data_IF_424704604523
#
_entry.id   IF_424704604523
#
_cell.length_a   1.000
_cell.length_b   1.000
_cell.length_c   1.000
_cell.angle_alpha   90.00
_cell.angle_beta   90.00
_cell.angle_gamma   90.00
#
_symmetry.space_group_name_H-M   'P 1'
#
loop_
_entity.id
_entity.type
_entity.pdbx_description
1 polymer ?
#
# COMPACT_ATOMS: atom_id res chain seq x y z
N UNK A 1 1.55 2.01 -52.12
CA UNK A 1 0.88 2.20 -51.05
C UNK A 1 -0.78 2.32 -51.33
N UNK A 2 -1.41 1.02 -50.73
CA UNK A 2 -2.92 1.40 -51.17
C UNK A 2 -3.55 2.50 -50.04
N UNK A 3 -4.39 2.90 -51.41
CA UNK A 3 -5.04 4.37 -50.32
C UNK A 3 -6.05 3.79 -49.62
N UNK A 4 -6.29 4.31 -48.60
CA UNK A 4 -7.34 4.20 -47.58
C UNK A 4 -9.00 4.24 -48.11
N UNK A 5 -9.49 3.15 -47.85
CA UNK A 5 -10.86 3.29 -48.57
C UNK A 5 -11.90 4.26 -48.16
N UNK A 6 -12.60 4.87 -48.92
CA UNK A 6 -13.94 5.82 -48.79
C UNK A 6 -14.44 5.24 -47.52
N UNK A 7 -14.79 3.87 -47.24
CA UNK A 7 -15.40 3.35 -45.50
C UNK A 7 -14.69 3.33 -44.38
N UNK A 8 -13.30 3.52 -44.94
CA UNK A 8 -12.38 3.87 -43.78
C UNK A 8 -11.81 4.99 -43.41
N UNK A 9 -12.04 6.14 -44.25
CA UNK A 9 -11.22 7.49 -44.53
C UNK A 9 -13.00 8.15 -43.35
N UNK A 10 -14.15 7.54 -43.75
CA UNK A 10 -15.66 7.58 -43.26
C UNK A 10 -15.40 7.40 -41.59
N UNK A 11 -14.79 6.39 -41.32
CA UNK A 11 -15.01 6.18 -40.06
C UNK A 11 -14.22 6.96 -39.62
N UNK A 12 -12.71 7.61 -39.72
CA UNK A 12 -11.44 7.98 -39.31
C UNK A 12 -12.17 9.58 -39.08
N UNK A 13 -13.36 10.61 -40.34
CA UNK A 13 -13.96 11.69 -39.66
C UNK A 13 -14.98 11.49 -38.57
N UNK A 14 -15.54 10.34 -38.15
CA UNK A 14 -16.56 10.38 -37.72
C UNK A 14 -16.10 10.73 -36.09
N UNK A 15 -14.43 9.35 -36.66
CA UNK A 15 -13.79 9.43 -34.86
C UNK A 15 -13.04 10.63 -34.84
N UNK A 16 -12.24 11.38 -35.47
CA UNK A 16 -11.95 12.84 -35.85
C UNK A 16 -12.66 13.79 -35.05
N UNK A 17 -14.23 13.80 -35.85
CA UNK A 17 -15.58 14.51 -35.33
C UNK A 17 -15.38 14.75 -33.61
N UNK A 18 -15.36 13.05 -33.42
CA UNK A 18 -15.75 13.07 -31.92
C UNK A 18 -14.74 13.82 -30.62
N UNK A 19 -13.50 13.09 -31.09
CA UNK A 19 -12.60 13.65 -30.66
C UNK A 19 -12.35 15.13 -30.45
N UNK A 20 -12.63 15.53 -31.66
CA UNK A 20 -12.19 17.66 -31.94
C UNK A 20 -13.57 18.25 -31.04
N UNK A 21 -14.57 16.99 -30.54
CA UNK A 21 -15.82 17.74 -30.30
C UNK A 21 -15.59 17.46 -28.75
N UNK A 22 -14.70 16.49 -27.66
CA UNK A 22 -14.11 16.22 -26.74
C UNK A 22 -12.94 17.30 -26.39
N UNK A 23 -12.16 17.27 -27.40
CA UNK A 23 -11.04 18.29 -27.38
C UNK A 23 -11.61 19.59 -26.79
N UNK A 24 -12.68 20.03 -27.40
CA UNK A 24 -13.09 21.39 -26.93
C UNK A 24 -14.09 21.28 -25.72
N UNK A 25 -14.46 20.37 -25.36
CA UNK A 25 -15.52 19.98 -24.03
C UNK A 25 -14.10 20.36 -22.66
N UNK A 26 -12.81 19.72 -23.27
CA UNK A 26 -11.77 19.63 -22.24
C UNK A 26 -10.78 21.38 -22.31
N UNK A 27 -11.22 21.75 -23.41
CA UNK A 27 -10.82 23.72 -23.67
C UNK A 27 -11.38 24.09 -22.85
N UNK A 28 -12.86 24.03 -22.53
CA UNK A 28 -13.97 25.02 -21.85
C UNK A 28 -13.56 24.97 -20.20
N UNK A 29 -13.50 23.47 -20.25
CA UNK A 29 -13.11 22.79 -18.59
C UNK A 29 -12.19 23.82 -18.18
N UNK A 30 -10.94 23.72 -19.20
CA UNK A 30 -9.67 24.29 -18.52
C UNK A 30 -9.55 25.92 -18.65
N UNK A 31 -10.34 26.70 -19.42
CA UNK A 31 -10.83 27.89 -19.86
C UNK A 31 -11.51 28.57 -18.30
N UNK A 32 -12.73 27.50 -18.14
CA UNK A 32 -13.08 27.13 -16.87
C UNK A 32 -12.45 27.46 -15.32
N UNK A 33 -12.36 26.41 -15.13
CA UNK A 33 -10.92 26.37 -14.12
C UNK A 33 -10.03 27.27 -14.02
N UNK A 34 -9.58 28.22 -15.22
CA UNK A 34 -8.54 29.25 -15.01
C UNK A 34 -9.09 30.14 -14.65
N UNK A 35 -10.27 30.39 -15.13
CA UNK A 35 -10.94 31.78 -14.72
C UNK A 35 -11.29 31.89 -13.17
N UNK A 36 -11.58 30.35 -12.24
CA UNK A 36 -11.81 30.25 -10.95
C UNK A 36 -10.24 30.00 -10.09
N UNK A 37 -9.21 29.77 -10.75
CA UNK A 37 -7.84 29.95 -10.32
C UNK A 37 -7.66 31.74 -10.14
N UNK A 38 -7.86 32.01 -11.10
CA UNK A 38 -7.86 33.71 -11.66
C UNK A 38 -8.65 34.45 -10.82
N UNK A 39 -10.14 34.12 -10.16
CA UNK A 39 -10.56 34.92 -9.16
C UNK A 39 -10.57 34.54 -7.84
N UNK A 40 -9.63 33.52 -7.36
CA UNK A 40 -9.47 33.02 -6.11
C UNK A 40 -7.61 33.57 -5.54
N UNK A 41 -7.56 34.14 -6.58
CA UNK A 41 -5.97 34.64 -6.32
C UNK A 41 -6.30 36.20 -6.36
N UNK A 42 -7.80 36.96 -6.93
CA UNK A 42 -7.84 38.12 -7.41
C UNK A 42 -7.90 38.12 -5.42
N UNK A 43 -9.21 37.35 -4.83
CA UNK A 43 -9.63 37.40 -3.77
C UNK A 43 -8.82 37.26 -2.46
N UNK A 44 -7.51 36.12 -2.41
CA UNK A 44 -6.17 36.11 -1.82
C UNK A 44 -5.64 37.63 -1.63
N UNK A 45 -5.54 38.29 -3.05
CA UNK A 45 -4.73 39.57 -3.29
C UNK A 45 -6.03 40.80 -2.41
N UNK A 46 -6.92 40.81 -2.44
CA UNK A 46 -8.06 41.74 -1.68
C UNK A 46 -7.51 41.45 -0.10
N UNK A 47 -7.66 40.31 0.45
CA UNK A 47 -7.51 39.44 1.99
C UNK A 47 -6.14 39.91 2.09
N UNK A 48 -5.22 39.81 1.21
CA UNK A 48 -3.65 40.49 1.69
C UNK A 48 -4.01 41.89 1.74
N UNK A 49 -4.23 42.69 1.13
CA UNK A 49 -4.59 43.92 0.77
C UNK A 49 -5.02 44.64 2.39
N UNK A 50 -6.35 44.13 2.59
CA UNK A 50 -7.09 44.04 3.62
C UNK A 50 -6.05 43.82 4.93
N UNK A 51 -5.53 42.68 5.42
CA UNK A 51 -4.59 42.40 6.47
C UNK A 51 -3.38 43.66 6.71
N UNK A 52 -2.77 43.84 5.55
CA UNK A 52 -1.81 45.20 4.93
C UNK A 52 -2.18 46.05 5.84
N UNK A 53 -3.09 46.66 5.93
CA UNK A 53 -4.20 47.80 5.77
C UNK A 53 -4.07 47.92 7.57
N UNK A 54 -4.67 47.09 8.10
CA UNK A 54 -4.86 46.45 9.57
C UNK A 54 -3.56 46.56 10.36
N UNK A 55 -2.81 46.65 9.61
CA UNK A 55 -1.28 46.38 10.14
C UNK A 55 -0.63 47.80 10.46
N UNK A 56 -1.04 48.50 9.14
CA UNK A 56 -0.56 49.79 9.22
C UNK A 56 -0.71 50.29 10.04
N UNK A 57 -2.67 50.54 10.19
CA UNK A 57 -3.48 51.12 11.29
C UNK A 57 -3.00 50.70 12.68
N UNK A 58 -2.61 49.54 12.62
CA UNK A 58 -2.86 48.81 14.25
C UNK A 58 -1.41 49.72 14.70
N UNK A 59 -0.17 49.64 13.88
CA UNK A 59 1.28 50.19 14.18
C UNK A 59 1.02 52.03 14.29
N UNK A 60 -0.08 52.79 13.81
CA UNK A 60 0.27 53.89 13.91
C UNK A 60 -0.40 54.21 15.33
N UNK A 61 -1.29 53.22 15.87
CA UNK A 61 -2.26 53.20 17.16
C UNK A 61 -0.80 53.25 18.32
N UNK A 62 -0.11 51.93 17.96
CA UNK A 62 1.00 51.33 18.49
C UNK A 62 2.25 52.18 18.52
N UNK A 63 2.01 53.37 17.90
CA UNK A 63 2.89 54.18 17.87
C UNK A 63 2.95 55.07 18.65
N UNK A 64 1.70 56.10 19.00
CA UNK A 64 0.84 56.88 19.71
C UNK A 64 1.20 56.34 20.98
N UNK A 65 0.96 55.79 21.64
CA UNK A 65 1.28 54.49 22.39
C UNK A 65 2.57 54.56 22.97
N UNK A 66 3.28 54.33 21.86
CA UNK A 66 5.09 54.22 22.01
C UNK A 66 5.51 55.62 22.67
N UNK A 67 5.08 56.55 21.80
CA UNK A 67 5.02 58.41 22.10
C UNK A 67 4.14 58.62 23.61
N UNK A 68 3.57 58.05 24.18
CA UNK A 68 3.23 58.36 25.66
C UNK A 68 3.92 57.51 26.87
N UNK A 69 3.90 56.56 26.10
CA UNK A 69 5.21 55.43 27.02
C UNK A 69 6.47 56.86 27.61
N UNK A 70 7.31 57.49 26.30
CA UNK A 70 8.15 57.91 26.22
C UNK A 70 8.09 59.24 27.03
N UNK A 71 6.61 59.71 27.01
CA UNK A 71 6.35 60.79 28.10
C UNK A 71 6.42 60.75 29.37
N UNK A 72 5.62 59.46 29.61
CA UNK A 72 5.56 59.11 31.12
C UNK A 72 6.93 58.67 31.58
N UNK A 73 8.10 58.28 31.20
CA UNK A 73 9.17 57.80 31.16
C UNK A 73 10.21 59.21 31.60
N UNK A 74 9.66 60.26 30.75
CA UNK A 74 10.06 61.48 30.87
C UNK A 74 9.78 62.72 32.45
N UNK A 75 8.77 61.93 33.00
CA UNK A 75 8.26 62.39 34.22
C UNK A 75 8.75 61.54 35.33
N UNK A 76 9.06 60.20 34.94
CA UNK A 76 9.70 59.58 36.37
C UNK A 76 11.03 59.66 36.62
N UNK A 77 12.01 60.60 35.91
CA UNK A 77 13.75 60.51 36.03
C UNK A 77 13.50 62.02 37.36
N UNK A 78 13.01 61.93 38.77
CA UNK A 78 13.32 62.26 39.87
C UNK A 78 14.23 61.17 40.45
N UNK A 79 15.83 61.66 40.56
CA UNK A 79 16.64 60.56 41.36
C UNK A 79 16.75 60.88 42.85
N UNK A 80 16.05 61.13 43.55
CA UNK A 80 16.46 61.35 44.57
C UNK A 80 14.99 60.38 46.16
N UNK A 81 15.37 59.20 46.32
CA UNK A 81 14.82 58.57 47.29
C UNK A 81 14.83 57.01 47.85
N UNK A 82 16.02 56.42 48.70
CA UNK A 82 15.92 55.90 49.47
C UNK A 82 16.99 54.09 48.72
N UNK A 83 18.06 53.72 49.93
CA UNK A 83 18.74 52.97 48.83
C UNK A 83 18.05 51.01 49.69
N UNK A 84 18.60 50.43 48.71
CA UNK A 84 18.47 48.80 49.11
C UNK A 84 17.93 47.82 49.11
N UNK A 85 18.19 47.11 48.11
CA UNK A 85 18.06 45.74 48.28
C UNK A 85 18.90 45.24 47.17
N UNK A 86 19.88 44.42 47.19
CA UNK A 86 20.72 43.43 45.82
C UNK A 86 19.62 42.27 46.01
N UNK A 87 19.23 42.51 44.51
CA UNK A 87 18.75 40.71 43.93
C UNK A 87 19.65 40.42 42.81
N UNK A 88 19.91 39.57 43.03
CA UNK A 88 20.84 39.14 41.50
C UNK A 88 20.24 37.93 40.89
N UNK A 89 20.02 38.11 39.51
CA UNK A 89 18.99 37.09 38.55
C UNK A 89 19.97 36.31 37.85
N UNK A 90 19.45 35.29 38.18
CA UNK A 90 19.14 33.69 36.85
C UNK A 90 20.86 32.96 36.62
N UNK A 91 20.74 31.66 36.45
CA UNK A 91 20.11 30.49 36.16
C UNK A 91 20.76 29.08 36.63
N UNK A 92 20.02 28.19 36.41
CA UNK A 92 21.04 26.73 36.67
C UNK A 92 21.42 25.80 35.18
N UNK A 93 22.47 25.86 35.39
CA UNK A 93 23.55 24.97 34.44
C UNK A 93 23.32 23.57 35.06
N UNK A 94 22.98 22.67 33.89
CA UNK A 94 23.29 21.24 33.81
C UNK A 94 24.13 20.54 32.69
N UNK A 95 25.48 20.10 33.60
CA UNK A 95 26.26 19.30 32.25
C UNK A 95 26.12 17.68 32.63
N UNK A 96 26.42 17.15 31.94
CA UNK A 96 26.70 15.76 32.15
C UNK A 96 27.15 15.23 30.92
N UNK A 97 28.59 15.10 30.84
CA UNK A 97 29.64 14.54 29.96
C UNK A 97 30.40 13.27 30.69
N UNK A 98 29.91 12.51 30.07
CA UNK A 98 30.86 11.15 30.04
C UNK A 98 31.55 10.54 31.03
N UNK A 99 32.19 8.86 30.06
CA UNK A 99 33.67 7.97 30.32
C UNK A 99 32.93 7.19 31.23
N UNK A 100 33.28 5.80 30.83
CA UNK A 100 33.48 4.69 31.62
C UNK A 100 33.63 3.48 30.66
N UNK A 101 34.87 3.27 30.18
CA UNK A 101 35.53 2.26 30.18
C UNK A 101 35.66 0.64 29.59
N UNK A 102 36.11 0.39 28.73
CA UNK A 102 36.87 -1.06 28.30
C UNK A 102 36.48 -1.71 28.80
N UNK A 103 36.92 -3.41 27.95
CA UNK A 103 37.05 -4.62 28.14
C UNK A 103 36.53 -5.63 27.21
N UNK A 104 37.15 -5.68 26.10
CA UNK A 104 38.26 -7.04 25.76
C UNK A 104 37.22 -8.08 25.66
N UNK A 105 37.18 -8.89 24.40
CA UNK A 105 37.83 -10.73 23.75
C UNK A 105 37.11 -10.93 22.78
N UNK A 106 38.04 -11.63 21.75
CA UNK A 106 38.20 -12.04 20.33
C UNK A 106 36.82 -12.75 20.45
N UNK A 107 37.08 -12.92 18.95
CA UNK A 107 35.93 -14.41 18.18
C UNK A 107 36.20 -15.04 18.23
N UNK A 108 35.72 -16.24 18.36
CA UNK A 108 35.98 -17.44 18.41
C UNK A 108 34.69 -18.57 17.85
N UNK A 109 35.01 -19.19 16.55
CA UNK A 109 34.69 -19.92 15.58
C UNK A 109 34.15 -21.90 15.92
N UNK A 110 32.77 -21.86 16.54
CA UNK A 110 32.72 -22.90 16.52
C UNK A 110 31.83 -23.96 15.24
N UNK A 111 33.40 -24.53 15.27
CA UNK A 111 32.97 -26.00 14.21
C UNK A 111 31.94 -26.62 14.99
N UNK A 112 31.14 -27.27 14.49
CA UNK A 112 30.04 -28.46 14.62
C UNK A 112 28.95 -28.96 14.26
N UNK A 113 28.52 -29.59 13.11
CA UNK A 113 27.47 -29.61 12.66
C UNK A 113 27.62 -30.16 11.07
N UNK A 114 28.33 -31.70 11.26
CA UNK A 114 27.87 -32.71 10.42
C UNK A 114 26.29 -33.23 10.65
N UNK A 115 26.15 -32.95 9.62
CA UNK A 115 24.67 -33.41 9.03
C UNK A 115 25.25 -34.71 7.50
N UNK A 116 24.60 -36.13 7.67
CA UNK A 116 25.07 -36.54 6.45
C UNK A 116 24.31 -36.39 5.31
N UNK A 117 25.56 -36.85 4.23
CA UNK A 117 25.14 -36.61 2.93
C UNK A 117 23.70 -37.61 2.30
N UNK A 118 22.70 -37.12 2.16
CA UNK A 118 21.62 -37.63 1.38
C UNK A 118 22.23 -38.29 0.07
N UNK A 119 22.60 -39.75 -0.23
CA UNK A 119 22.77 -40.22 -1.27
C UNK A 119 21.56 -40.02 -2.95
N UNK A 120 22.36 -40.08 -3.69
CA UNK A 120 21.75 -40.15 -4.97
C UNK A 120 20.49 -40.79 -5.06
N UNK A 121 19.05 -40.42 -4.61
CA UNK A 121 17.82 -40.94 -5.37
C UNK A 121 17.08 -40.12 -5.61
N UNK A 122 16.65 -39.01 -5.78
CA UNK A 122 15.68 -38.09 -6.34
C UNK A 122 15.53 -37.68 -8.10
N UNK A 123 14.75 -38.43 -8.26
CA UNK A 123 13.75 -38.38 -9.60
C UNK A 123 12.28 -37.67 -9.57
N UNK A 124 11.99 -38.33 -8.07
CA UNK A 124 10.23 -38.35 -7.37
C UNK A 124 10.46 -37.24 -6.62
N UNK A 125 10.94 -37.09 -5.25
CA UNK A 125 10.96 -36.51 -4.51
C UNK A 125 11.26 -34.89 -4.85
N UNK A 126 12.25 -34.54 -6.20
CA UNK A 126 12.36 -32.59 -6.06
C UNK A 126 11.08 -32.24 -6.81
N UNK A 127 9.84 -33.04 -7.43
CA UNK A 127 8.17 -32.64 -7.72
C UNK A 127 7.53 -32.75 -6.43
N UNK A 128 7.91 -33.87 -5.47
CA UNK A 128 7.35 -32.89 -4.20
C UNK A 128 7.40 -31.96 -3.76
N UNK A 129 8.75 -31.96 -3.67
CA UNK A 129 9.01 -30.56 -2.76
C UNK A 129 8.87 -29.11 -3.71
N UNK A 130 9.03 -29.60 -5.01
CA UNK A 130 8.15 -28.29 -5.44
C UNK A 130 7.35 -27.78 -5.87
N UNK A 131 6.67 -28.84 -5.59
CA UNK A 131 4.92 -28.62 -5.29
C UNK A 131 4.15 -28.24 -4.10
N UNK A 132 5.13 -28.46 -2.60
CA UNK A 132 5.15 -27.62 -1.45
C UNK A 132 5.95 -26.13 -1.93
N UNK A 133 6.95 -26.24 -2.46
CA UNK A 133 7.30 -24.81 -2.36
C UNK A 133 6.12 -23.78 -2.84
N UNK A 134 5.65 -23.97 -4.18
CA UNK A 134 4.69 -23.60 -5.01
C UNK A 134 3.21 -22.95 -3.92
N UNK A 135 3.11 -24.35 -3.11
CA UNK A 135 1.82 -24.02 -2.36
C UNK A 135 2.45 -22.98 -0.71
N UNK A 136 3.77 -22.60 -0.53
CA UNK A 136 4.18 -21.84 0.22
C UNK A 136 4.23 -20.72 -0.36
N UNK A 137 4.45 -20.35 -1.88
CA UNK A 137 4.46 -19.17 -2.56
C UNK A 137 3.38 -18.73 -2.97
N UNK A 138 2.33 -19.07 -2.85
CA UNK A 138 1.03 -18.72 -3.65
C UNK A 138 0.53 -18.66 -1.58
N UNK A 139 0.42 -18.91 -0.85
CA UNK A 139 0.12 -18.85 0.80
C UNK A 139 0.55 -17.43 1.14
N UNK A 140 2.01 -17.65 0.77
CA UNK A 140 2.89 -15.42 1.35
C UNK A 140 2.13 -14.43 0.42
N UNK A 141 2.23 -15.12 -1.16
CA UNK A 141 1.46 -13.57 -2.04
C UNK A 141 0.04 -13.21 -1.52
N UNK A 142 -0.97 -14.61 -1.15
CA UNK A 142 -2.31 -14.20 -0.60
C UNK A 142 -2.35 -13.41 0.48
N UNK A 143 -1.06 -14.01 1.67
CA UNK A 143 -0.72 -13.20 2.64
C UNK A 143 -0.77 -11.99 2.57
N UNK A 144 0.32 -11.74 1.81
CA UNK A 144 0.17 -10.43 1.14
C UNK A 144 -0.73 -9.49 0.69
N UNK A 145 -1.41 -9.29 0.23
CA UNK A 145 -2.37 -9.28 -0.62
C UNK A 145 -3.59 -8.77 0.62
N UNK A 146 -3.34 -10.09 1.61
CA UNK A 146 -4.42 -9.24 2.52
C UNK A 146 -4.13 -8.28 3.78
N UNK A 147 -3.18 -8.44 3.84
CA UNK A 147 -1.91 -7.36 4.34
C UNK A 147 -2.54 -5.72 3.98
N UNK A 148 -1.89 -5.96 2.58
CA UNK A 148 -2.07 -4.62 2.40
C UNK A 148 -3.45 -4.39 2.21
N UNK A 149 -4.40 -5.01 1.95
CA UNK A 149 -6.04 -4.41 1.27
C UNK A 149 -6.26 -3.93 3.14
N UNK A 150 -5.94 -5.13 4.32
CA UNK A 150 -6.11 -4.58 5.64
C UNK A 150 -5.67 -3.00 6.20
N UNK A 151 -4.34 -2.85 5.53
CA UNK A 151 -3.74 -1.69 5.58
C UNK A 151 -4.38 -0.38 4.96
N UNK A 152 -4.99 -0.88 3.46
CA UNK A 152 -5.60 0.48 2.94
C UNK A 152 -7.04 0.36 3.91
N UNK A 153 -7.59 -0.11 4.26
CA UNK A 153 -8.67 -0.13 4.74
C UNK A 153 -8.42 0.89 6.08
N UNK A 154 -7.82 0.54 6.88
CA UNK A 154 -6.82 1.61 8.07
C UNK A 154 -6.91 2.95 7.63
N UNK A 155 -6.26 3.04 6.51
CA UNK A 155 -6.25 4.49 6.03
C UNK A 155 -7.65 5.24 5.39
N UNK A 156 -8.66 4.14 5.16
CA UNK A 156 -8.89 4.80 4.65
C UNK A 156 -10.81 4.83 5.41
N UNK A 157 -10.59 4.08 6.64
CA UNK A 157 -11.55 4.41 8.13
C UNK A 157 -10.79 5.56 8.76
N UNK A 158 -9.55 6.03 8.55
CA UNK A 158 -9.17 7.32 9.03
C UNK A 158 -9.91 8.83 8.35
N UNK A 159 -9.06 8.15 6.86
CA UNK A 159 -10.35 9.19 5.81
C UNK A 159 -11.55 9.98 5.91
N UNK A 160 -12.53 8.35 6.18
CA UNK A 160 -13.34 8.73 6.12
C UNK A 160 -13.76 9.32 7.70
N UNK A 161 -13.59 9.12 8.77
CA UNK A 161 -13.48 9.67 10.26
C UNK A 161 -13.64 11.06 9.78
N UNK A 162 -12.48 11.57 8.92
CA UNK A 162 -11.97 13.45 8.85
C UNK A 162 -13.47 13.85 8.19
N UNK A 163 -13.41 13.00 6.92
CA UNK A 163 -14.55 13.53 6.22
C UNK A 163 -16.07 13.93 7.41
N UNK A 164 -16.56 12.50 7.66
CA UNK A 164 -17.53 13.00 9.21
C UNK A 164 -17.46 14.06 9.95
N UNK A 165 -16.16 13.95 10.28
CA UNK A 165 -15.81 15.25 11.30
C UNK A 165 -16.06 16.61 10.48
N UNK A 166 -15.98 16.75 9.33
CA UNK A 166 -15.68 17.98 8.06
C UNK A 166 -17.22 18.07 7.90
N UNK A 167 -18.09 17.44 7.83
CA UNK A 167 -19.50 17.49 7.34
C UNK A 167 -19.89 17.90 8.40
N UNK A 168 -20.16 17.07 9.77
CA UNK A 168 -20.71 17.59 10.88
C UNK A 168 -20.41 19.10 11.60
N UNK A 169 -19.49 19.92 11.06
CA UNK A 169 -19.31 21.13 11.08
C UNK A 169 -20.67 22.17 11.08
N UNK A 170 -20.40 23.25 12.22
CA UNK A 170 -21.89 23.81 11.99
C UNK A 170 -21.63 24.60 10.70
N UNK A 171 -22.65 24.15 9.83
CA UNK A 171 -23.45 24.60 8.96
C UNK A 171 -24.17 26.12 8.85
N UNK A 172 -24.00 27.16 9.65
CA UNK A 172 -25.13 28.28 10.40
C UNK A 172 -25.04 28.92 8.92
N UNK A 173 -25.89 29.05 8.46
CA UNK A 173 -26.26 29.76 6.98
C UNK A 173 -26.12 31.26 7.17
N UNK A 174 -25.95 31.58 8.34
CA UNK A 174 -26.07 32.89 7.82
C UNK A 174 -24.87 33.53 8.45
N UNK A 175 -23.58 33.35 9.10
CA UNK A 175 -22.12 33.67 8.99
C UNK A 175 -21.16 32.26 9.33
N UNK A 176 -20.38 32.65 8.12
CA UNK A 176 -19.19 32.34 8.13
C UNK A 176 -18.42 32.49 9.47
N UNK A 177 -18.41 31.31 10.17
CA UNK A 177 -17.53 31.40 11.54
C UNK A 177 -15.57 31.31 11.24
N UNK A 178 -14.68 32.13 11.55
CA UNK A 178 -13.22 32.09 11.18
C UNK A 178 -12.96 30.65 12.17
N UNK A 179 -13.51 30.28 13.23
CA UNK A 179 -13.52 28.93 14.08
C UNK A 179 -13.87 28.00 13.33
N UNK A 180 -14.87 28.11 12.96
CA UNK A 180 -15.39 26.75 11.92
C UNK A 180 -14.15 26.52 10.61
N UNK A 181 -13.77 27.30 10.07
CA UNK A 181 -12.99 27.63 9.07
C UNK A 181 -12.08 27.13 9.44
N UNK A 182 -10.94 27.45 10.13
CA UNK A 182 -9.62 27.00 10.42
C UNK A 182 -10.45 25.77 11.16
N UNK A 183 -11.09 25.35 11.69
CA UNK A 183 -11.44 23.90 12.22
C UNK A 183 -11.21 22.58 11.05
N UNK A 184 -12.08 23.69 9.92
CA UNK A 184 -12.28 22.91 8.64
C UNK A 184 -10.59 22.94 7.85
N UNK A 185 -10.09 23.54 8.01
CA UNK A 185 -8.67 23.76 7.04
C UNK A 185 -7.94 22.50 7.91
N UNK A 186 -7.73 22.51 9.35
CA UNK A 186 -6.81 21.61 9.51
C UNK A 186 -7.45 20.23 9.79
N UNK A 187 -8.15 19.87 9.66
CA UNK A 187 -8.96 18.49 9.72
C UNK A 187 -8.54 18.07 7.74
N UNK A 188 -8.43 18.99 7.28
CA UNK A 188 -8.11 18.75 5.37
C UNK A 188 -6.64 18.88 5.42
N UNK A 189 -5.82 19.19 6.54
CA UNK A 189 -4.30 19.58 6.50
C UNK A 189 -4.38 17.59 7.28
N UNK A 190 -4.95 17.39 8.25
CA UNK A 190 -4.40 16.26 8.48
C UNK A 190 -4.60 14.94 7.54
N UNK A 191 -6.04 14.73 7.14
CA UNK A 191 -6.41 14.47 5.40
C UNK A 191 -5.05 14.41 4.10
N UNK A 192 -4.88 15.40 4.07
CA UNK A 192 -3.51 15.47 3.40
C UNK A 192 -2.57 15.14 3.81
N UNK A 193 -1.82 14.94 5.07
CA UNK A 193 -0.61 14.40 5.93
C UNK A 193 -1.03 12.75 5.92
N UNK A 194 -2.46 12.35 6.25
CA UNK A 194 -3.00 10.73 6.20
C UNK A 194 -2.69 10.02 4.36
N UNK A 195 -3.22 10.88 3.41
CA UNK A 195 -2.67 10.62 2.26
C UNK A 195 -1.29 10.34 1.97
N UNK A 196 -0.13 11.50 1.93
CA UNK A 196 0.90 11.49 1.84
C UNK A 196 1.73 9.84 2.30
N UNK A 197 1.39 10.02 3.74
CA UNK A 197 1.87 8.75 4.78
C UNK A 197 1.48 7.60 3.97
N UNK A 198 -0.15 7.26 3.51
CA UNK A 198 -0.33 6.42 2.49
C UNK A 198 0.26 5.89 1.74
N UNK A 199 0.58 7.13 0.84
CA UNK A 199 1.35 6.93 -0.87
C UNK A 199 2.84 6.54 0.03
N UNK A 200 3.54 7.01 0.75
CA UNK A 200 5.26 7.22 0.93
C UNK A 200 4.98 5.11 1.42
N UNK A 201 3.88 4.78 2.11
CA UNK A 201 3.83 3.23 2.80
C UNK A 201 3.66 2.46 1.77
N UNK A 202 2.58 2.55 0.66
CA UNK A 202 2.08 1.31 -0.19
C UNK A 202 2.35 1.66 -1.28
N UNK A 203 2.96 2.97 -1.79
CA UNK A 203 3.23 3.65 -3.21
C UNK A 203 2.01 4.30 -3.82
N UNK A 204 1.76 4.76 -5.26
CA UNK A 204 0.87 5.28 -5.85
C UNK A 204 -0.36 4.36 -5.95
N UNK A 205 -2.03 5.01 -5.83
CA UNK A 205 -2.57 4.57 -6.39
C UNK A 205 -2.43 3.37 -7.92
N UNK A 206 -1.61 4.05 -8.54
CA UNK A 206 -1.27 2.80 -9.90
C UNK A 206 0.05 2.05 -9.49
N UNK A 207 0.61 1.85 -8.29
CA UNK A 207 1.94 1.21 -7.69
C UNK A 207 1.22 0.03 -7.37
N UNK A 208 -0.20 0.67 -6.51
CA UNK A 208 -0.57 -0.19 -5.55
C UNK A 208 -1.12 -1.45 -6.76
N UNK A 209 -2.00 -0.99 -7.50
CA UNK A 209 -2.88 -1.59 -7.95
C UNK A 209 -1.71 -2.66 -9.34
N UNK A 210 -0.66 -2.14 -9.88
CA UNK A 210 0.03 -2.97 -10.54
C UNK A 210 0.33 -4.07 -9.73
N UNK A 211 0.95 -3.70 -8.81
CA UNK A 211 1.75 -5.19 -7.53
C UNK A 211 0.48 -6.11 -7.32
N UNK A 212 -0.51 -5.49 -6.89
CA UNK A 212 -1.62 -6.53 -7.13
C UNK A 212 -1.69 -7.20 -8.30
N UNK A 213 -1.93 -7.12 -9.23
CA UNK A 213 -2.24 -7.62 -10.45
C UNK A 213 -0.97 -8.61 -11.07
N UNK A 214 0.37 -8.16 -10.37
CA UNK A 214 1.33 -8.91 -10.92
C UNK A 214 1.39 -10.27 -9.57
N UNK A 215 0.92 -9.54 -8.59
CA UNK A 215 0.84 -10.81 -7.41
C UNK A 215 -0.69 -11.72 -7.57
N UNK A 216 -1.59 -11.15 -8.30
CA UNK A 216 -2.55 -12.28 -8.66
C UNK A 216 -2.59 -13.17 -9.77
N UNK A 217 -1.31 -12.73 -10.78
CA UNK A 217 -1.49 -13.05 -12.17
C UNK A 217 -0.27 -14.20 -12.21
N UNK A 218 0.43 -13.94 -10.79
CA UNK A 218 1.85 -15.10 -10.34
C UNK A 218 0.70 -15.95 -9.52
N UNK A 219 -0.08 -15.47 -8.62
CA UNK A 219 -0.43 -16.91 -7.38
C UNK A 219 -1.30 -18.03 -8.88
N UNK A 220 -2.52 -17.45 -9.88
CA UNK A 220 -2.66 -17.46 -11.81
C UNK A 220 -2.04 -19.22 -11.95
N UNK A 221 -0.49 -18.34 -12.15
CA UNK A 221 0.51 -19.07 -12.94
C UNK A 221 1.13 -20.33 -11.46
N UNK A 222 1.08 -20.15 -10.34
CA UNK A 222 1.49 -20.84 -9.64
C UNK A 222 0.01 -21.79 -9.89
N UNK A 223 -1.03 -22.01 -9.24
CA UNK A 223 -2.35 -23.09 -9.55
C UNK A 223 -2.48 -23.54 -11.28
N UNK A 224 -1.95 -23.12 -11.43
CA UNK A 224 -2.16 -23.91 -13.29
C UNK A 224 -0.62 -25.11 -12.83
N UNK A 225 0.60 -24.57 -12.63
CA UNK A 225 1.54 -25.23 -12.25
C UNK A 225 1.33 -26.14 -11.94
N UNK A 226 0.97 -25.96 -10.22
CA UNK A 226 0.38 -27.29 -9.57
C UNK A 226 -0.43 -28.14 -10.08
N UNK A 227 -1.68 -28.02 -10.66
CA UNK A 227 -2.11 -28.77 -11.69
C UNK A 227 -1.75 -29.59 -12.22
N UNK A 228 -0.63 -28.73 -13.38
CA UNK A 228 0.05 -29.98 -13.77
C UNK A 228 0.85 -30.71 -13.44
N UNK A 229 1.91 -30.41 -12.39
CA UNK A 229 2.94 -31.47 -11.42
C UNK A 229 2.08 -32.27 -11.07
N UNK A 230 0.70 -32.49 -10.18
CA UNK A 230 -0.31 -33.13 -9.52
C UNK A 230 -0.76 -34.07 -10.38
N UNK A 231 -1.17 -33.50 -11.87
CA UNK A 231 -1.16 -35.05 -13.03
C UNK A 231 -0.33 -35.93 -13.82
N UNK A 232 1.08 -34.88 -13.71
CA UNK A 232 2.54 -35.42 -13.93
C UNK A 232 2.71 -36.53 -12.75
N UNK A 233 2.64 -36.29 -11.43
CA UNK A 233 3.01 -37.61 -10.69
C UNK A 233 1.67 -38.53 -10.40
N UNK A 234 0.44 -37.76 -11.23
CA UNK A 234 -0.64 -39.53 -11.08
C UNK A 234 -0.40 -40.00 -12.28
N UNK A 235 0.18 -39.48 -13.26
CA UNK A 235 0.25 -40.61 -14.20
C UNK A 235 1.28 -41.24 -14.30
N UNK A 236 2.48 -40.88 -13.54
CA UNK A 236 3.82 -41.40 -12.58
C UNK A 236 3.70 -42.61 -12.42
N UNK A 237 2.35 -42.43 -11.79
CA UNK A 237 2.14 -43.91 -10.74
C UNK A 237 1.37 -44.94 -11.08
N UNK A 238 0.71 -44.78 -12.45
CA UNK A 238 -0.48 -45.45 -12.78
C UNK A 238 0.64 -46.23 -14.52
N UNK A 239 1.84 -46.29 -14.62
CA UNK A 239 2.16 -47.39 -15.09
C UNK A 239 2.97 -48.59 -14.51
N UNK A 240 2.22 -49.60 -15.21
CA UNK A 240 2.15 -50.99 -14.42
C UNK A 240 3.90 -51.50 -14.68
N UNK A 241 4.38 -51.54 -13.50
CA UNK A 241 6.14 -52.88 -13.70
C UNK A 241 5.83 -53.93 -14.89
N UNK A 242 6.29 -53.36 -16.07
CA UNK A 242 6.11 -54.70 -16.69
C UNK A 242 7.17 -54.96 -17.81
N UNK A 243 7.55 -56.28 -16.49
CA UNK A 243 9.20 -57.51 -17.34
C UNK A 243 10.46 -56.59 -17.67
N UNK A 244 11.12 -57.03 -16.50
CA UNK A 244 12.38 -57.78 -16.58
C UNK A 244 12.65 -58.80 -15.59
N UNK A 245 12.16 -60.12 -16.47
CA UNK A 245 12.60 -61.16 -16.16
C UNK A 245 12.86 -61.98 -17.46
N UNK A 246 14.25 -62.22 -17.01
CA UNK A 246 14.73 -63.13 -18.42
C UNK A 246 16.63 -63.24 -18.10
N UNK A 247 16.46 -64.68 -17.20
CA UNK A 247 17.61 -65.75 -17.36
C UNK A 247 17.58 -66.92 -15.86
N UNK A 248 16.98 -67.74 -15.88
CA UNK A 248 16.55 -68.73 -14.93
C UNK A 248 16.58 -70.01 -15.65
N UNK A 249 17.61 -70.71 -15.70
CA UNK A 249 18.13 -72.15 -16.35
C UNK A 249 16.98 -73.33 -16.00
N UNK A 250 16.69 -74.29 -16.82
CA UNK A 250 16.17 -75.68 -16.07
C UNK A 250 16.77 -76.34 -14.97
N UNK A 251 15.70 -76.88 -14.58
CA UNK A 251 15.08 -78.35 -14.39
C UNK A 251 14.28 -79.61 -13.70
N UNK A 252 13.83 -80.42 -14.05
CA UNK A 252 12.80 -80.81 -12.91
C UNK A 252 10.94 -81.07 -13.07
N UNK A 253 10.50 -82.02 -13.19
CA UNK A 253 9.12 -82.48 -14.00
C UNK A 253 8.66 -83.08 -12.54
N UNK A 254 7.50 -82.53 -12.48
CA UNK A 254 6.51 -83.92 -12.84
C UNK A 254 5.19 -83.64 -12.36
N UNK A 255 4.05 -84.35 -12.70
CA UNK A 255 2.65 -84.25 -12.50
C UNK A 255 1.52 -83.68 -11.71
N UNK A 256 0.75 -83.68 -12.76
CA UNK A 256 -0.98 -84.13 -12.48
C UNK A 256 -1.39 -83.73 -11.59
N UNK A 257 -2.85 -83.76 -12.20
CA UNK A 257 -4.18 -82.99 -11.70
C UNK A 257 -5.02 -81.64 -11.78
N UNK A 258 -5.68 -82.03 -13.07
CA UNK A 258 -6.99 -82.29 -13.29
C UNK A 258 -8.05 -80.85 -12.46
N UNK A 259 -9.15 -81.23 -13.48
CA UNK A 259 -10.30 -80.49 -12.98
C UNK A 259 -10.52 -78.87 -12.29
N UNK A 260 -11.89 -78.38 -13.51
CA UNK A 260 -12.58 -77.69 -12.69
C UNK A 260 -12.77 -76.18 -13.07
N UNK A 261 -13.76 -76.27 -14.47
CA UNK A 261 -14.23 -75.12 -15.15
C UNK A 261 -15.56 -74.11 -14.30
N UNK A 262 -16.43 -73.71 -14.90
CA UNK A 262 -16.14 -71.73 -14.94
C UNK A 262 -17.55 -71.23 -14.54
N UNK A 263 -18.10 -70.22 -14.99
CA UNK A 263 -18.61 -69.27 -14.40
C UNK A 263 -18.91 -68.50 -13.72
N UNK A 264 -19.57 -67.23 -13.37
CA UNK A 264 -19.93 -66.04 -14.40
C UNK A 264 -20.70 -65.43 -13.85
N UNK A 265 -21.19 -63.90 -14.14
CA UNK A 265 -21.69 -62.93 -13.42
C UNK A 265 -21.29 -61.89 -12.57
N UNK A 266 -20.94 -60.76 -13.56
CA UNK A 266 -22.12 -59.98 -13.48
C UNK A 266 -23.46 -59.09 -12.67
N UNK A 267 -23.01 -57.61 -11.64
CA UNK A 267 -23.85 -57.05 -11.71
C UNK A 267 -23.63 -55.66 -11.28
N UNK A 268 -23.67 -54.56 -12.10
CA UNK A 268 -23.79 -53.15 -11.42
C UNK A 268 -24.50 -53.10 -10.49
N UNK A 269 -24.57 -51.85 -9.73
CA UNK A 269 -25.64 -50.59 -8.99
C UNK A 269 -25.00 -49.52 -9.09
N UNK A 270 -25.49 -48.40 -9.83
CA UNK A 270 -25.02 -47.23 -9.46
C UNK A 270 -26.26 -46.90 -8.36
N UNK A 271 -26.09 -45.56 -7.57
CA UNK A 271 -26.48 -44.88 -7.17
C UNK A 271 -26.42 -43.30 -7.06
N UNK A 272 -27.83 -42.34 -7.37
CA UNK A 272 -27.83 -40.95 -7.73
C UNK A 272 -28.76 -40.68 -6.69
N UNK A 273 -28.13 -39.60 -5.62
CA UNK A 273 -28.96 -39.52 -4.23
C UNK A 273 -29.24 -38.19 -4.85
N UNK A 274 -30.36 -37.49 -4.43
CA UNK A 274 -30.84 -36.08 -5.01
C UNK A 274 -30.95 -35.14 -3.61
N UNK A 275 -30.76 -33.99 -3.85
CA UNK A 275 -31.10 -32.67 -2.89
C UNK A 275 -32.32 -32.94 -2.27
N UNK A 276 -32.62 -32.26 -1.06
CA UNK A 276 -33.66 -31.49 -0.43
C UNK A 276 -33.36 -30.45 0.13
#
# INVERSE_FOLDING_TARGET
MAAASYDQLLKQVEILKMENSNLRQELEDNSNHLTKLETEASNMKEVLKHLQGSIEEETTDSSEQIHLLERLKKISLDPNSYPGVKLRPKLPSMQGSGSGRSGDSSPSPSHMGSFPRRGVSNGGRDSAGYLEELEKERSLLMAELEKEEKEKDWYYAQLQNLTKRIDSLPLTENQFSLQTDMTRRQLEYEARQIRAAMEEQLGTCQDMEKRAQVRVARIQQIEKDMLKLRQHLQSQSAEPESKHDQAGQSEGPQASGDSGGPSAGCSQVSQSFTFH
#
